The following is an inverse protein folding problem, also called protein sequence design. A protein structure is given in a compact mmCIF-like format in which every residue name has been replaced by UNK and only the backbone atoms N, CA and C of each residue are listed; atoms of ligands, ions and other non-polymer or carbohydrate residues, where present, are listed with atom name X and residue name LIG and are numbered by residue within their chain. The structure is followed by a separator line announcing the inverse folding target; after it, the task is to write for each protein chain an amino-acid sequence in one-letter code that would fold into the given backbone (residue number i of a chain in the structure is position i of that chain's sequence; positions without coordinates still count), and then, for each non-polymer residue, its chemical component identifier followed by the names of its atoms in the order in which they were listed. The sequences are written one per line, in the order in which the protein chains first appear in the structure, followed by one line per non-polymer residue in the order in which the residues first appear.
data_IF_080556243451
#
_entry.id   IF_080556243451
#
_cell.length_a   1.000
_cell.length_b   1.000
_cell.length_c   1.000
_cell.angle_alpha   90.00
_cell.angle_beta   90.00
_cell.angle_gamma   90.00
#
_symmetry.space_group_name_H-M   'P 1'
#
loop_
_entity.id
_entity.type
_entity.pdbx_description
1 polymer ?
#
# COMPACT_ATOMS: atom_id res chain seq x y z
N UNK A 1 -35.90 19.09 4.10
CA UNK A 1 -34.80 19.90 5.13
C UNK A 1 -33.89 19.66 4.95
N UNK A 2 -33.42 17.58 5.05
CA UNK A 2 -32.58 17.08 5.06
C UNK A 2 -31.75 16.84 3.30
N UNK A 3 -32.27 16.96 2.32
CA UNK A 3 -32.22 16.93 0.71
C UNK A 3 -31.23 18.06 0.29
N UNK A 4 -31.41 19.66 1.35
CA UNK A 4 -30.66 20.41 0.80
C UNK A 4 -29.55 20.48 1.09
N UNK A 5 -28.52 19.74 1.78
CA UNK A 5 -27.07 19.68 2.06
C UNK A 5 -26.36 19.18 1.35
N UNK A 6 -27.27 18.34 0.23
CA UNK A 6 -26.15 18.03 -1.22
C UNK A 6 -26.01 19.21 -1.90
N UNK A 7 -26.26 20.27 -1.79
CA UNK A 7 -26.00 21.77 -2.86
C UNK A 7 -25.02 22.55 -1.73
N UNK A 8 -24.21 22.18 -0.41
CA UNK A 8 -23.09 22.11 -0.61
C UNK A 8 -22.11 22.40 -1.68
N UNK A 9 -22.03 23.68 -2.87
CA UNK A 9 -21.39 23.43 -3.71
C UNK A 9 -19.46 23.50 -3.60
N UNK A 10 -19.08 22.89 -2.86
CA UNK A 10 -17.97 22.79 -2.30
C UNK A 10 -17.30 20.87 -2.70
N UNK A 11 -17.60 20.33 -3.71
CA UNK A 11 -16.55 18.83 -4.01
C UNK A 11 -14.94 19.06 -3.66
N UNK A 12 -14.29 20.24 -4.09
CA UNK A 12 -13.07 20.15 -3.77
C UNK A 12 -12.71 19.98 -1.91
N UNK A 13 -13.42 21.29 -1.59
CA UNK A 13 -13.46 21.09 0.15
C UNK A 13 -13.86 20.06 0.68
N UNK A 14 -14.75 19.03 0.23
CA UNK A 14 -15.51 18.08 0.95
C UNK A 14 -14.03 16.51 0.71
N UNK A 15 -13.22 16.82 -0.27
CA UNK A 15 -12.74 15.99 -0.90
C UNK A 15 -11.12 16.18 0.06
N UNK A 16 -10.77 17.58 0.43
CA UNK A 16 -9.51 17.99 1.03
C UNK A 16 -10.00 17.45 2.73
N UNK A 17 -11.40 17.25 2.66
CA UNK A 17 -11.91 17.01 4.43
C UNK A 17 -11.62 15.52 4.81
N UNK A 18 -12.12 14.81 3.37
CA UNK A 18 -11.52 13.15 3.46
C UNK A 18 -10.18 12.48 3.51
N UNK A 19 -9.41 13.85 2.79
CA UNK A 19 -7.67 13.43 2.67
C UNK A 19 -7.38 13.49 4.49
N UNK A 20 -7.75 14.41 5.01
CA UNK A 20 -7.63 14.55 6.42
C UNK A 20 -7.93 13.80 7.48
N UNK A 21 -9.21 13.15 7.34
CA UNK A 21 -9.75 12.00 7.40
C UNK A 21 -9.36 10.76 7.52
N UNK A 22 -9.05 10.78 6.21
CA UNK A 22 -8.14 9.71 6.04
C UNK A 22 -6.50 9.48 6.51
N UNK A 23 -6.01 10.61 6.79
CA UNK A 23 -4.74 10.42 7.69
C UNK A 23 -5.17 10.51 9.16
N UNK A 24 -5.87 10.78 9.62
CA UNK A 24 -5.88 10.67 11.07
C UNK A 24 -6.24 8.69 11.57
N UNK A 25 -7.43 8.40 10.35
CA UNK A 25 -7.44 7.58 10.17
C UNK A 25 -6.24 6.35 10.59
N UNK A 26 -5.11 6.41 9.93
CA UNK A 26 -4.15 6.16 9.66
C UNK A 26 -2.98 6.63 10.86
N UNK A 27 -3.10 7.31 11.13
CA UNK A 27 -2.49 8.04 12.50
C UNK A 27 -2.84 6.64 13.82
N UNK A 28 -4.59 6.28 13.96
CA UNK A 28 -4.84 5.42 14.69
C UNK A 28 -4.52 4.04 14.48
N UNK A 29 -3.80 4.14 13.44
CA UNK A 29 -3.75 2.31 12.87
C UNK A 29 -4.97 1.68 11.81
N UNK A 30 -6.25 2.74 12.01
CA UNK A 30 -6.85 2.24 11.23
C UNK A 30 -6.76 2.52 9.42
N UNK A 31 -6.28 1.43 8.93
CA UNK A 31 -5.43 1.78 7.31
C UNK A 31 -6.74 1.74 6.57
N UNK A 32 -7.72 1.02 6.88
CA UNK A 32 -8.60 0.04 5.85
C UNK A 32 -9.89 1.42 5.85
N UNK A 33 -9.94 2.01 7.26
CA UNK A 33 -10.70 3.30 6.98
C UNK A 33 -9.96 4.70 6.23
N UNK A 34 -8.53 4.57 6.44
CA UNK A 34 -7.78 5.43 5.64
C UNK A 34 -7.66 5.47 4.20
N UNK A 35 -7.65 3.70 4.06
CA UNK A 35 -7.55 3.81 2.18
C UNK A 35 -8.91 4.13 1.50
N UNK A 36 -10.41 4.14 2.05
CA UNK A 36 -11.62 4.09 2.08
C UNK A 36 -11.66 6.16 1.98
N UNK A 37 -11.25 6.38 2.88
CA UNK A 37 -11.56 7.91 2.54
C UNK A 37 -10.72 8.54 1.57
N UNK A 38 -9.64 7.93 1.69
CA UNK A 38 -8.32 8.39 0.57
C UNK A 38 -8.56 8.55 -0.81
N UNK A 39 -9.14 7.33 -1.33
CA UNK A 39 -10.29 6.49 -2.23
C UNK A 39 -11.14 7.62 -3.01
N UNK A 40 -12.06 7.41 -1.67
CA UNK A 40 -12.83 8.72 -2.18
C UNK A 40 -12.65 10.10 -2.46
N UNK A 41 -12.33 10.89 -1.75
CA UNK A 41 -11.46 11.92 -1.87
C UNK A 41 -10.59 11.82 -3.41
N UNK A 42 -9.56 10.76 -3.64
CA UNK A 42 -9.05 10.74 -5.11
C UNK A 42 -9.83 11.05 -6.02
N UNK A 43 -10.98 9.94 -6.25
CA UNK A 43 -12.33 9.91 -7.00
C UNK A 43 -13.16 11.42 -7.27
N UNK A 44 -12.84 11.79 -6.27
CA UNK A 44 -13.48 13.27 -6.18
C UNK A 44 -12.87 14.47 -6.89
N UNK A 45 -11.28 14.30 -6.80
CA UNK A 45 -10.41 15.49 -7.36
C UNK A 45 -10.15 14.76 -8.80
N UNK A 46 -10.44 13.52 -9.03
CA UNK A 46 -10.06 13.34 -10.66
C UNK A 46 -11.09 13.45 -11.69
N UNK A 47 -11.85 13.72 -10.90
CA UNK A 47 -13.73 14.63 -11.72
C UNK A 47 -13.40 16.06 -11.51
N UNK A 48 -12.62 16.56 -10.85
CA UNK A 48 -12.59 18.01 -11.02
C UNK A 48 -11.31 18.03 -11.36
N UNK A 49 -10.70 17.36 -12.05
CA UNK A 49 -9.39 17.34 -13.06
C UNK A 49 -8.18 18.13 -12.25
N UNK A 50 -8.28 18.01 -10.53
CA UNK A 50 -7.19 18.37 -9.67
C UNK A 50 -5.95 17.30 -9.89
N UNK A 51 -5.27 17.46 -10.73
CA UNK A 51 -4.03 16.63 -10.62
C UNK A 51 -3.05 16.71 -9.78
N UNK A 52 -2.72 17.84 -9.02
CA UNK A 52 -1.96 18.01 -8.36
C UNK A 52 -2.38 17.25 -6.91
N UNK A 53 -3.93 17.29 -6.72
CA UNK A 53 -4.27 16.62 -5.27
C UNK A 53 -4.40 15.08 -5.73
N UNK A 54 -4.74 14.40 -6.97
CA UNK A 54 -4.74 13.22 -7.16
C UNK A 54 -3.35 12.76 -7.06
N UNK A 55 -2.37 13.09 -7.60
CA UNK A 55 -1.04 12.52 -6.94
C UNK A 55 -0.71 12.70 -5.53
N UNK A 56 -0.98 13.61 -5.01
CA UNK A 56 -0.93 13.62 -3.35
C UNK A 56 -1.57 12.41 -3.05
N UNK A 57 -2.77 12.42 -3.25
CA UNK A 57 -3.99 11.36 -2.71
C UNK A 57 -2.94 9.92 -3.03
N UNK A 58 -2.46 9.99 -4.60
CA UNK A 58 -1.98 8.68 -4.66
C UNK A 58 -0.35 7.74 -4.28
N UNK A 59 0.42 9.24 -3.97
CA UNK A 59 1.23 9.25 -2.91
C UNK A 59 1.03 8.75 -1.47
N UNK A 60 -0.26 9.39 -0.97
CA UNK A 60 -0.44 9.01 0.61
C UNK A 60 -1.22 7.29 -0.09
N UNK A 61 -1.69 7.16 -0.58
CA UNK A 61 -2.47 5.49 -0.44
C UNK A 61 -1.17 4.33 -0.86
N UNK A 62 0.12 4.98 -1.08
CA UNK A 62 1.22 4.51 -1.87
C UNK A 62 1.77 4.14 -0.24
N UNK A 63 2.05 4.75 0.63
CA UNK A 63 2.17 4.61 2.15
C UNK A 63 1.21 3.66 3.07
N UNK A 64 0.65 2.95 2.03
CA UNK A 64 0.39 1.75 2.59
C UNK A 64 1.09 0.91 3.55
N UNK A 65 0.92 0.58 5.12
CA UNK A 65 2.02 -0.40 5.63
C UNK A 65 2.06 -1.89 4.38
N UNK A 66 2.76 -2.60 4.29
CA UNK A 66 3.09 -3.64 3.76
C UNK A 66 2.36 -4.71 3.97
N UNK A 67 2.07 -4.78 5.50
CA UNK A 67 0.89 -5.42 5.97
C UNK A 67 -0.16 -5.32 5.43
N UNK A 68 -0.50 -3.92 5.46
CA UNK A 68 -2.46 -3.93 4.54
C UNK A 68 -1.87 -3.80 2.93
N UNK A 69 -0.90 -4.55 2.36
CA UNK A 69 -0.86 -5.03 1.23
C UNK A 69 -1.21 -6.47 1.20
N UNK A 70 -1.51 -7.38 2.06
CA UNK A 70 -1.38 -8.50 2.27
C UNK A 70 -0.19 -9.75 2.14
N UNK A 71 0.42 -9.21 2.76
CA UNK A 71 1.80 -9.73 3.20
C UNK A 71 1.94 -9.80 4.41
N UNK A 72 1.92 -11.11 4.81
CA UNK A 72 2.29 -11.44 6.68
C UNK A 72 3.61 -11.16 6.45
N UNK A 73 3.29 -11.34 8.16
CA UNK A 73 5.08 -10.76 8.98
C UNK A 73 6.12 -11.83 8.45
N UNK A 74 5.47 -12.98 7.64
CA UNK A 74 6.85 -13.58 7.64
C UNK A 74 7.07 -14.04 6.08
N UNK A 75 6.58 -13.71 5.06
CA UNK A 75 6.37 -13.04 3.56
C UNK A 75 7.43 -11.81 3.36
N UNK A 76 6.70 -11.14 4.60
CA UNK A 76 7.66 -9.55 4.70
C UNK A 76 9.23 -9.71 5.24
N UNK A 77 9.37 -10.03 5.79
CA UNK A 77 10.77 -10.76 6.31
C UNK A 77 11.74 -11.34 5.01
N UNK A 78 11.16 -12.17 4.38
CA UNK A 78 11.71 -13.40 2.93
C UNK A 78 11.70 -11.81 2.22
N UNK A 79 10.62 -10.78 1.56
CA UNK A 79 10.93 -10.00 0.56
C UNK A 79 12.06 -9.08 1.35
N UNK A 80 12.48 -9.08 2.20
CA UNK A 80 13.62 -7.63 2.58
C UNK A 80 14.79 -8.80 2.56
N UNK A 81 14.77 -10.06 2.68
CA UNK A 81 16.25 -11.06 2.39
C UNK A 81 16.41 -10.92 0.85
N UNK A 82 15.23 -11.20 0.00
CA UNK A 82 15.14 -11.18 -1.24
C UNK A 82 15.70 -9.77 -2.08
N UNK A 83 15.13 -8.45 -1.00
CA UNK A 83 15.84 -7.20 -1.88
C UNK A 83 16.89 -7.01 -1.16
N UNK A 84 17.46 -7.33 -0.01
CA UNK A 84 19.23 -7.38 0.14
C UNK A 84 20.37 -8.24 -0.78
N UNK A 85 19.49 -8.70 -1.60
CA UNK A 85 20.19 -10.07 -2.56
C UNK A 85 20.40 -11.59 -2.30
N UNK A 86 19.67 -12.00 -1.27
CA UNK A 86 19.92 -13.21 -0.97
C UNK A 86 19.31 -14.20 -1.91
N UNK A 87 19.87 -15.28 -2.16
CA UNK A 87 19.71 -16.42 -2.37
C UNK A 87 18.33 -16.84 -1.76
N UNK A 88 17.88 -18.14 -2.46
CA UNK A 88 16.47 -19.26 -1.43
C UNK A 88 17.39 -19.75 -0.84
N UNK A 89 18.28 -20.16 -1.13
CA UNK A 89 19.05 -20.85 0.46
C UNK A 89 19.68 -20.48 1.40
N UNK A 90 20.39 -19.14 0.94
CA UNK A 90 20.49 -18.03 2.28
C UNK A 90 19.78 -17.70 2.73
N UNK A 91 18.40 -16.80 2.48
CA UNK A 91 17.33 -17.22 3.22
C UNK A 91 16.48 -18.21 4.11
N UNK A 92 16.81 -19.78 2.97
CA UNK A 92 16.21 -20.56 4.24
C UNK A 92 17.00 -20.79 5.44
N UNK A 93 18.57 -21.06 5.18
CA UNK A 93 19.21 -21.04 6.64
C UNK A 93 19.03 -20.10 7.53
N UNK A 94 19.01 -18.29 7.44
CA UNK A 94 18.91 -17.79 8.21
C UNK A 94 17.52 -17.56 8.89
N UNK A 95 16.56 -17.93 8.04
CA UNK A 95 15.02 -17.68 8.99
C UNK A 95 14.61 -19.65 9.22
N UNK A 96 15.94 -20.20 9.30
CA UNK A 96 15.55 -21.75 9.88
C UNK A 96 14.26 -22.35 9.07
N UNK A 97 14.51 -22.54 7.62
CA UNK A 97 13.69 -22.67 7.01
C UNK A 97 14.26 -23.93 5.71
N UNK A 98 13.29 -24.80 5.16
CA UNK A 98 13.50 -25.43 4.09
C UNK A 98 13.38 -24.88 2.99
N UNK A 99 14.42 -24.82 1.92
CA UNK A 99 14.31 -24.16 0.41
C UNK A 99 12.72 -24.49 0.09
N UNK A 100 12.06 -25.35 0.14
CA UNK A 100 10.94 -25.56 -0.19
C UNK A 100 9.35 -24.35 0.52
N UNK A 101 10.55 -24.30 1.56
CA UNK A 101 9.14 -23.49 2.24
C UNK A 101 9.40 -22.09 1.77
N UNK A 102 10.83 -21.68 1.70
CA UNK A 102 11.01 -20.55 0.89
C UNK A 102 10.38 -19.85 -0.30
N UNK A 103 10.82 -21.07 -0.84
CA UNK A 103 10.35 -21.02 -2.11
C UNK A 103 8.42 -20.59 -2.57
N UNK A 104 8.00 -21.17 -1.83
CA UNK A 104 6.57 -21.29 -1.42
C UNK A 104 6.24 -19.85 -1.19
N UNK A 105 7.02 -19.26 0.10
CA UNK A 105 6.61 -17.45 0.54
C UNK A 105 7.01 -16.62 -0.59
N UNK A 106 7.89 -17.26 -1.43
CA UNK A 106 8.61 -16.55 -3.16
C UNK A 106 7.14 -16.51 -4.08
N UNK A 107 6.32 -17.41 -4.20
CA UNK A 107 5.94 -17.49 -4.86
C UNK A 107 4.53 -16.95 -4.13
N UNK A 108 4.05 -16.99 -2.99
CA UNK A 108 3.38 -16.07 -2.58
C UNK A 108 2.80 -14.54 -2.46
N UNK A 109 4.28 -14.27 -2.88
CA UNK A 109 5.08 -12.52 -2.48
C UNK A 109 4.79 -12.45 -3.67
N UNK A 110 5.01 -12.73 -4.93
CA UNK A 110 4.75 -12.52 -6.51
C UNK A 110 3.79 -12.53 -6.64
N UNK A 111 2.66 -13.33 -6.47
CA UNK A 111 1.63 -13.57 -6.51
C UNK A 111 0.46 -12.48 -6.15
N UNK A 112 0.96 -11.86 -4.31
CA UNK A 112 0.18 -11.17 -3.50
C UNK A 112 0.63 -9.80 -4.25
N UNK A 113 2.17 -9.73 -4.57
CA UNK A 113 2.56 -8.28 -5.64
C UNK A 113 1.84 -7.98 -6.78
N UNK A 114 1.13 -8.64 -7.18
CA UNK A 114 1.83 -8.87 -8.96
C UNK A 114 2.88 -8.37 -9.68
N UNK A 115 3.97 -9.22 -8.99
CA UNK A 115 5.29 -8.90 -9.43
C UNK A 115 5.88 -10.49 -9.91
N UNK A 116 6.04 -10.28 -11.51
CA UNK A 116 7.09 -11.03 -12.46
C UNK A 116 8.03 -12.05 -11.84
N UNK A 117 9.16 -11.35 -11.42
CA UNK A 117 10.31 -11.65 -11.25
C UNK A 117 10.94 -10.80 -9.50
N UNK A 118 11.96 -11.97 -9.07
CA UNK A 118 12.50 -11.55 -8.00
C UNK A 118 13.10 -10.17 -8.35
N UNK A 119 13.73 -9.74 -9.39
CA UNK A 119 14.27 -7.92 -9.61
C UNK A 119 12.59 -7.44 -9.33
N UNK A 120 11.58 -7.35 -9.69
CA UNK A 120 10.56 -6.95 -9.81
C UNK A 120 10.23 -6.49 -8.10
N UNK A 121 10.36 -7.63 -7.70
CA UNK A 121 9.74 -7.87 -6.06
C UNK A 121 11.25 -6.56 -5.24
N UNK A 122 12.12 -6.76 -5.53
CA UNK A 122 13.46 -5.95 -5.14
C UNK A 122 12.95 -4.59 -5.86
N UNK A 123 13.02 -3.88 -6.85
CA UNK A 123 12.86 -2.77 -7.16
C UNK A 123 11.24 -2.32 -6.60
N UNK A 124 9.99 -3.34 -6.08
CA UNK A 124 8.92 -3.09 -5.81
C UNK A 124 9.21 -2.60 -3.95
N UNK A 125 10.36 -3.50 -3.36
CA UNK A 125 10.32 -3.53 -1.71
C UNK A 125 11.53 -2.05 -1.36
N UNK A 126 12.08 -1.80 -2.49
CA UNK A 126 12.67 -0.06 -2.37
C UNK A 126 11.37 0.88 -2.58
N UNK A 127 11.19 0.76 -3.86
CA UNK A 127 9.55 1.79 -4.05
C UNK A 127 8.87 2.16 -2.95
N UNK A 128 8.99 0.95 -1.82
CA UNK A 128 7.78 1.17 -0.93
C UNK A 128 8.69 0.87 0.34
N UNK A 129 10.26 1.53 0.42
CA UNK A 129 10.83 1.96 1.84
C UNK A 129 11.17 0.79 2.31
N UNK A 130 10.52 -0.70 2.51
CA UNK A 130 11.29 -1.83 2.96
C UNK A 130 12.81 -1.94 3.36
N UNK A 131 13.62 -1.21 2.51
CA UNK A 131 15.00 -1.35 2.76
C UNK A 131 15.49 0.07 2.75
#
# INVERSE_FOLDING_TARGET
ALEGWQQVEAPYEAARVGVMIGQACRALGDNDGAALELEAARTVFQHLGATPDVSRVDSLLDMRPIEARGLSARELQVLRLIASGKTNKEIANELHLSGKTVDRHVSNIFNKLDVPTRTAATAWAYEHRLI
#
